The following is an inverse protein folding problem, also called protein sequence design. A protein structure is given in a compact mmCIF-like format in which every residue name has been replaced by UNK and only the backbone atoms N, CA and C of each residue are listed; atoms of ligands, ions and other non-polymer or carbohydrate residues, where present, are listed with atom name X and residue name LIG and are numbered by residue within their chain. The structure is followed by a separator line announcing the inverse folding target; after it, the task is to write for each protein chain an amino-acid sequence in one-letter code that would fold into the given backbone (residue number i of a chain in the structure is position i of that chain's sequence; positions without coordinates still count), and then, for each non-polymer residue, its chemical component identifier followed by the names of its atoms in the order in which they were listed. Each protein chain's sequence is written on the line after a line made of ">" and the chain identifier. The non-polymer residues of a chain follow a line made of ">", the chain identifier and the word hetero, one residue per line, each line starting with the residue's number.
data_IF_440580258625
#
_entry.id   IF_440580258625
#
_cell.length_a   1.000
_cell.length_b   1.000
_cell.length_c   1.000
_cell.angle_alpha   90.00
_cell.angle_beta   90.00
_cell.angle_gamma   90.00
#
_symmetry.space_group_name_H-M   'P 1'
#
loop_
_entity.id
_entity.type
_entity.pdbx_description
1 polymer ?
#
# COMPACT_ATOMS: atom_id res chain seq x y z
N UNK A 1 -22.74 7.55 -8.83
CA UNK A 1 -22.94 6.40 -7.64
C UNK A 1 -24.41 5.32 -7.99
N UNK A 2 -23.49 4.24 -8.70
CA UNK A 2 -24.16 3.47 -9.34
C UNK A 2 -24.84 2.37 -8.13
N UNK A 3 -25.61 1.76 -8.81
CA UNK A 3 -26.44 0.97 -8.27
C UNK A 3 -25.56 -0.57 -7.41
N UNK A 4 -24.67 -0.55 -8.33
CA UNK A 4 -23.28 -1.86 -7.86
C UNK A 4 -22.89 -1.19 -6.52
N UNK A 5 -22.65 0.14 -6.51
CA UNK A 5 -21.65 0.69 -5.42
C UNK A 5 -22.52 0.64 -4.31
N UNK A 6 -23.55 0.52 -4.49
CA UNK A 6 -24.36 0.38 -2.59
C UNK A 6 -24.69 -1.12 -2.36
N UNK A 7 -24.81 -1.80 -3.32
CA UNK A 7 -24.70 -2.99 -3.05
C UNK A 7 -23.86 -4.22 -2.54
N UNK A 8 -22.48 -3.42 -3.22
CA UNK A 8 -21.46 -4.17 -1.95
C UNK A 8 -20.85 -3.62 -0.63
N UNK A 9 -21.50 -2.12 -0.80
CA UNK A 9 -21.55 -2.06 1.28
C UNK A 9 -22.49 -2.96 2.24
N UNK A 10 -23.55 -3.88 1.46
CA UNK A 10 -24.40 -4.40 2.39
C UNK A 10 -23.72 -6.15 2.35
N UNK A 11 -22.39 -6.05 1.92
CA UNK A 11 -21.78 -7.56 1.91
C UNK A 11 -21.01 -7.93 3.59
N UNK A 12 -21.02 -8.76 4.11
CA UNK A 12 -20.08 -9.35 5.28
C UNK A 12 -19.13 -8.94 5.00
N UNK A 13 -17.85 -8.88 5.70
CA UNK A 13 -16.46 -8.55 5.77
C UNK A 13 -15.92 -9.50 5.09
N UNK A 14 -16.56 -10.85 5.04
CA UNK A 14 -16.19 -12.46 4.54
C UNK A 14 -16.40 -12.04 3.11
N UNK A 15 -17.30 -11.97 2.68
CA UNK A 15 -17.46 -12.10 1.40
C UNK A 15 -16.85 -10.79 0.52
N UNK A 16 -16.99 -9.67 1.29
CA UNK A 16 -16.05 -8.61 0.53
C UNK A 16 -14.51 -8.83 0.45
N UNK A 17 -14.55 -9.38 1.30
CA UNK A 17 -12.94 -9.96 0.63
C UNK A 17 -13.11 -11.07 -0.18
N UNK A 18 -13.57 -12.05 -0.19
CA UNK A 18 -14.18 -12.98 -1.11
C UNK A 18 -14.27 -12.25 -2.81
N UNK A 19 -14.83 -11.16 -2.70
CA UNK A 19 -15.44 -10.24 -4.31
C UNK A 19 -14.22 -9.58 -4.65
N UNK A 20 -13.39 -9.31 -3.59
CA UNK A 20 -11.78 -8.37 -3.70
C UNK A 20 -10.61 -9.76 -4.18
N UNK A 21 -10.92 -10.53 -3.40
CA UNK A 21 -9.87 -11.49 -3.49
C UNK A 21 -10.20 -12.09 -5.19
N UNK A 22 -11.27 -12.65 -5.89
CA UNK A 22 -12.06 -12.70 -7.00
C UNK A 22 -11.67 -11.33 -7.51
N UNK A 23 -12.19 -10.43 -7.74
CA UNK A 23 -11.87 -9.47 -8.66
C UNK A 23 -10.87 -9.36 -9.02
N UNK A 24 -9.55 -9.21 -7.97
CA UNK A 24 -8.00 -9.19 -8.03
C UNK A 24 -7.34 -10.20 -9.15
N UNK A 25 -7.54 -11.68 -8.36
CA UNK A 25 -7.67 -12.87 -9.38
C UNK A 25 -7.66 -12.67 -10.98
N UNK A 26 -8.74 -12.54 -10.85
CA UNK A 26 -9.21 -11.94 -12.71
C UNK A 26 -8.67 -11.04 -13.00
N UNK A 27 -8.28 -9.88 -12.87
CA UNK A 27 -7.50 -8.90 -13.16
C UNK A 27 -5.87 -9.10 -13.21
N UNK A 28 -5.42 -9.97 -12.40
CA UNK A 28 -3.87 -10.07 -12.59
C UNK A 28 -3.73 -11.52 -13.51
N UNK A 29 -4.63 -12.20 -13.86
CA UNK A 29 -5.09 -13.48 -14.95
C UNK A 29 -5.23 -12.24 -16.53
N UNK A 30 -5.85 -11.43 -16.11
CA UNK A 30 -6.18 -10.50 -17.58
C UNK A 30 -5.03 -9.53 -17.74
N UNK A 31 -3.96 -10.03 -17.30
CA UNK A 31 -2.41 -8.98 -17.39
C UNK A 31 -2.73 -7.36 -17.61
N UNK A 32 -4.00 -7.26 -17.77
CA UNK A 32 -4.56 -5.33 -17.19
C UNK A 32 -3.54 -4.54 -16.57
N UNK A 33 -3.79 -5.07 -15.37
CA UNK A 33 -3.02 -4.45 -13.98
C UNK A 33 -1.48 -4.61 -14.06
N UNK A 34 -0.60 -5.87 -15.42
CA UNK A 34 0.83 -5.89 -15.12
C UNK A 34 1.13 -4.79 -15.99
N UNK A 35 0.38 -4.54 -17.00
CA UNK A 35 0.67 -4.02 -18.47
C UNK A 35 0.43 -1.95 -18.05
N UNK A 36 -0.58 -1.86 -17.61
CA UNK A 36 -1.24 -0.46 -16.71
C UNK A 36 -1.63 -0.52 -15.19
N UNK A 37 -0.31 -0.58 -14.56
CA UNK A 37 -0.68 -0.90 -12.95
C UNK A 37 -1.21 1.36 -12.66
N UNK A 38 -2.41 1.43 -12.03
CA UNK A 38 -2.52 2.51 -11.65
C UNK A 38 -3.06 2.48 -10.01
N UNK A 39 -2.83 3.80 -9.17
CA UNK A 39 -3.13 3.87 -7.76
C UNK A 39 -4.05 3.16 -7.33
N UNK A 40 -5.68 3.26 -7.79
CA UNK A 40 -6.27 2.21 -7.51
C UNK A 40 -6.52 0.69 -6.71
N UNK A 41 -5.68 0.17 -8.45
CA UNK A 41 -5.18 -0.93 -8.18
C UNK A 41 -4.08 -1.83 -7.01
N UNK A 42 -3.22 -1.02 -6.90
CA UNK A 42 -2.26 -0.91 -6.31
C UNK A 42 -2.63 -0.88 -4.54
N UNK A 43 -3.44 0.21 -4.37
CA UNK A 43 -4.29 -0.50 -2.80
C UNK A 43 -5.12 -1.30 -2.45
N UNK A 44 -6.07 -1.88 -3.90
CA UNK A 44 -6.43 -2.95 -3.66
C UNK A 44 -6.04 -4.13 -3.58
N UNK A 45 -4.47 -4.01 -4.08
CA UNK A 45 -3.60 -5.08 -3.75
C UNK A 45 -3.13 -5.52 -2.87
N UNK A 46 -2.64 -3.85 -2.17
CA UNK A 46 -2.37 -4.20 -0.92
C UNK A 46 -3.30 -4.46 0.06
N UNK A 47 -4.09 -3.58 -0.31
CA UNK A 47 -5.38 -4.16 1.05
C UNK A 47 -5.66 -6.07 1.18
N UNK A 48 -5.64 -6.56 -0.46
CA UNK A 48 -5.51 -7.70 -0.39
C UNK A 48 -4.38 -8.82 0.09
N UNK A 49 -3.16 -8.36 0.00
CA UNK A 49 -1.89 -9.03 0.48
C UNK A 49 -2.10 -9.04 1.72
N UNK A 50 -2.36 -7.52 2.42
CA UNK A 50 -2.43 -7.67 4.14
C UNK A 50 -3.78 -9.07 4.68
N UNK A 51 -4.66 -8.49 3.65
CA UNK A 51 -5.72 -9.65 4.15
C UNK A 51 -5.33 -11.05 4.27
N UNK A 52 -4.12 -11.81 3.07
CA UNK A 52 -4.03 -13.01 2.55
C UNK A 52 -2.80 -13.24 3.52
N UNK A 53 -1.91 -12.56 4.15
CA UNK A 53 -0.95 -12.50 5.43
C UNK A 53 -1.60 -13.14 6.72
N UNK A 54 -3.09 -12.84 6.69
CA UNK A 54 -3.44 -13.14 7.61
C UNK A 54 -4.04 -14.94 7.96
N UNK A 55 -4.11 -14.95 6.91
CA UNK A 55 -4.72 -16.48 6.38
C UNK A 55 -3.76 -17.34 6.02
N UNK A 56 -2.66 -16.93 5.24
CA UNK A 56 -1.53 -17.56 4.48
C UNK A 56 -0.27 -17.30 4.42
N UNK A 57 0.65 -18.01 5.21
CA UNK A 57 2.39 -17.52 5.49
C UNK A 57 2.98 -18.40 4.70
N UNK A 58 2.58 -18.33 2.83
CA UNK A 58 3.39 -19.52 2.30
C UNK A 58 3.88 -18.38 1.20
N UNK A 59 4.84 -19.36 0.63
CA UNK A 59 5.93 -18.18 -0.65
C UNK A 59 4.99 -17.91 -1.37
N UNK A 60 3.87 -17.84 -1.65
CA UNK A 60 2.81 -17.41 -2.37
C UNK A 60 2.54 -15.93 -2.75
N UNK A 61 2.34 -15.58 -0.98
CA UNK A 61 2.12 -13.72 -0.51
C UNK A 61 3.40 -13.13 -1.19
N UNK A 62 4.39 -13.81 -0.23
CA UNK A 62 5.63 -13.20 -0.86
C UNK A 62 5.54 -12.99 -2.54
N UNK A 63 5.80 -13.85 -3.00
CA UNK A 63 6.08 -13.68 -4.79
C UNK A 63 4.91 -12.41 -5.20
N UNK A 64 3.67 -12.39 -5.00
CA UNK A 64 2.60 -11.38 -4.83
C UNK A 64 3.11 -10.16 -4.52
N UNK A 65 3.83 -9.56 -3.23
CA UNK A 65 4.39 -8.93 -2.71
C UNK A 65 5.35 -8.18 -3.40
N UNK A 66 6.59 -9.38 -3.63
CA UNK A 66 7.11 -8.44 -4.86
C UNK A 66 6.44 -8.07 -6.05
N UNK A 67 5.51 -8.80 -6.79
CA UNK A 67 4.66 -8.34 -8.01
C UNK A 67 4.75 -6.55 -7.67
N UNK A 68 3.86 -6.58 -6.86
CA UNK A 68 3.08 -5.31 -6.35
C UNK A 68 4.10 -3.94 -6.25
N UNK A 69 5.50 -4.32 -5.52
CA UNK A 69 6.30 -3.68 -5.35
C UNK A 69 6.96 -3.12 -6.67
N UNK A 70 7.03 -4.05 -7.88
CA UNK A 70 7.23 -3.73 -8.99
C UNK A 70 6.10 -3.08 -9.79
N UNK A 71 5.25 -3.25 -9.30
CA UNK A 71 3.96 -2.31 -9.98
C UNK A 71 3.97 -0.46 -9.84
N UNK A 72 4.32 -0.79 -8.37
CA UNK A 72 4.17 0.43 -7.61
C UNK A 72 5.80 1.28 -7.78
N UNK A 73 6.81 0.46 -8.23
CA UNK A 73 8.38 1.35 -8.49
C UNK A 73 7.89 1.57 -10.36
N UNK A 74 7.33 0.57 -11.18
CA UNK A 74 6.98 1.37 -12.59
C UNK A 74 6.07 1.95 -12.83
N UNK A 75 5.63 2.88 -11.92
CA UNK A 75 4.70 4.57 -12.21
C UNK A 75 5.01 5.30 -10.88
N UNK A 76 6.30 4.92 -10.39
CA UNK A 76 6.89 5.86 -9.52
C UNK A 76 7.04 5.97 -8.35
N UNK A 77 6.38 5.17 -7.05
CA UNK A 77 6.19 5.18 -6.22
C UNK A 77 7.41 5.38 -5.05
N UNK A 78 8.45 4.44 -5.70
CA UNK A 78 9.29 4.50 -4.96
C UNK A 78 10.30 5.66 -5.03
N UNK A 79 9.89 6.78 -5.73
CA UNK A 79 10.81 7.87 -6.02
C UNK A 79 9.88 9.07 -5.35
N UNK A 80 10.44 10.49 -4.44
CA UNK A 80 10.19 11.52 -3.90
C UNK A 80 9.59 11.92 -4.65
N UNK A 81 7.90 12.35 -4.48
CA UNK A 81 6.73 13.00 -5.19
C UNK A 81 7.20 14.52 -5.69
N UNK A 82 8.12 15.35 -4.92
CA UNK A 82 8.53 16.56 -5.34
C UNK A 82 8.68 16.46 -6.72
N UNK A 83 8.96 15.40 -7.25
CA UNK A 83 9.20 15.59 -8.54
C UNK A 83 8.16 15.41 -9.64
N UNK A 84 6.60 15.07 -9.35
CA UNK A 84 6.04 14.60 -10.31
C UNK A 84 4.71 15.52 -10.54
N UNK A 85 4.55 16.67 -9.81
CA UNK A 85 3.57 17.46 -10.16
C UNK A 85 2.28 17.27 -9.33
N UNK A 86 2.07 16.35 -8.31
CA UNK A 86 1.23 15.85 -7.82
C UNK A 86 0.46 16.77 -6.28
N UNK A 87 -0.95 16.54 -6.33
CA UNK A 87 -1.64 17.67 -5.35
C UNK A 87 -0.90 16.33 -3.87
N UNK A 88 -0.61 17.54 -3.05
CA UNK A 88 -0.18 17.19 -1.43
C UNK A 88 -0.98 15.90 -0.88
N UNK A 89 -2.55 15.77 -1.13
CA UNK A 89 -2.97 14.08 -1.01
C UNK A 89 -2.81 13.13 -1.49
N UNK A 90 -2.31 13.77 -2.94
CA UNK A 90 -2.20 12.19 -3.57
C UNK A 90 -0.24 11.91 -3.40
N UNK A 91 0.28 12.75 -3.53
CA UNK A 91 1.41 12.60 -2.74
C UNK A 91 1.69 11.55 -1.62
N UNK A 92 1.29 11.97 -0.16
CA UNK A 92 0.95 11.35 0.97
C UNK A 92 0.48 9.97 0.65
N UNK A 93 -0.92 9.58 -0.07
CA UNK A 93 -1.19 8.11 -0.31
C UNK A 93 -0.70 7.42 -0.89
N UNK A 94 0.21 7.91 -1.96
CA UNK A 94 1.42 7.13 -2.79
C UNK A 94 2.58 6.57 -1.78
N UNK A 95 2.76 7.74 -0.74
CA UNK A 95 4.32 7.18 -0.27
C UNK A 95 3.57 6.10 1.41
N UNK A 96 2.15 5.76 1.64
CA UNK A 96 1.62 5.54 2.70
C UNK A 96 1.58 4.02 1.82
N UNK A 97 0.97 3.83 0.65
CA UNK A 97 0.59 2.54 0.32
C UNK A 97 2.53 2.20 -0.25
N UNK A 98 3.25 2.91 -0.80
CA UNK A 98 4.87 2.41 -1.06
C UNK A 98 5.51 1.72 0.46
N UNK A 99 5.02 2.77 1.56
CA UNK A 99 5.64 2.04 2.63
C UNK A 99 5.07 1.05 3.16
N UNK A 100 3.41 0.56 2.79
CA UNK A 100 3.24 -0.34 3.53
C UNK A 100 3.32 -1.83 2.99
N UNK A 101 3.98 -1.57 1.22
CA UNK A 101 4.40 -3.24 0.61
C UNK A 101 5.54 -3.30 0.72
N UNK A 102 6.51 -1.84 1.31
CA UNK A 102 8.02 -2.31 2.03
C UNK A 102 7.87 -2.95 3.25
N UNK A 103 6.93 -2.82 3.89
CA UNK A 103 6.71 -3.36 5.25
C UNK A 103 6.41 -4.89 5.34
N UNK A 104 5.06 -4.83 4.50
CA UNK A 104 4.85 -6.50 4.01
C UNK A 104 5.60 -7.21 3.51
N UNK A 105 6.83 -6.76 3.06
CA UNK A 105 8.04 -7.36 2.38
C UNK A 105 8.93 -7.91 3.86
N UNK A 106 9.18 -6.43 4.28
CA UNK A 106 10.16 -6.62 5.51
C UNK A 106 9.88 -7.60 6.86
N UNK A 107 8.61 -8.17 6.89
CA UNK A 107 8.29 -9.35 7.50
C UNK A 107 8.39 -11.09 6.89
N UNK A 108 8.72 -10.68 6.12
CA UNK A 108 9.12 -12.07 5.12
C UNK A 108 10.47 -12.32 5.44
N UNK A 109 11.92 -11.76 5.73
CA UNK A 109 12.66 -12.88 5.99
C UNK A 109 12.43 -12.92 7.25
N UNK A 110 12.08 -12.77 8.53
CA UNK A 110 11.34 -13.26 9.80
C UNK A 110 11.03 -14.82 9.71
N UNK A 111 10.92 -14.94 8.18
CA UNK A 111 9.79 -16.32 8.23
C UNK A 111 10.62 -17.26 7.55
N UNK A 112 11.67 -16.60 6.19
CA UNK A 112 12.03 -17.67 5.56
C UNK A 112 13.75 -17.27 4.83
N UNK A 113 14.24 -16.02 5.55
CA UNK A 113 15.95 -15.72 5.77
C UNK A 113 15.72 -14.57 4.02
N UNK A 114 15.21 -14.21 3.88
CA UNK A 114 15.23 -13.32 2.61
C UNK A 114 15.34 -11.71 2.77
N UNK A 115 16.59 -11.39 2.81
CA UNK A 115 16.70 -10.09 3.12
C UNK A 115 15.98 -9.13 2.19
N UNK A 116 15.57 -7.66 2.85
CA UNK A 116 15.01 -6.81 2.20
C UNK A 116 15.85 -6.81 1.01
N UNK A 117 15.59 -5.75 0.55
CA UNK A 117 16.37 -4.87 -0.83
C UNK A 117 16.71 -3.54 0.36
N UNK A 118 17.65 -3.44 0.82
CA UNK A 118 18.23 -2.44 1.92
C UNK A 118 18.31 -1.24 1.13
N UNK A 119 18.36 -1.35 -0.33
CA UNK A 119 18.40 -0.07 -1.26
C UNK A 119 16.91 0.95 -1.26
N UNK A 120 15.60 0.13 -0.93
CA UNK A 120 14.89 0.70 -1.09
C UNK A 120 13.94 1.41 -0.10
N UNK A 121 14.45 1.08 1.46
CA UNK A 121 14.44 1.75 2.92
C UNK A 121 15.32 2.38 2.59
N UNK A 122 16.82 2.48 2.69
CA UNK A 122 17.51 3.34 2.83
C UNK A 122 17.70 4.25 1.85
N UNK A 123 17.55 4.33 0.69
CA UNK A 123 17.56 5.42 -0.17
C UNK A 123 15.84 5.70 -0.92
N UNK A 124 14.81 5.53 0.07
CA UNK A 124 13.37 5.93 -0.29
C UNK A 124 12.72 7.23 -0.42
N UNK A 125 11.74 7.13 -0.88
CA UNK A 125 11.07 8.37 -0.45
C UNK A 125 11.07 9.18 0.99
N UNK A 126 10.56 10.00 1.18
CA UNK A 126 10.34 10.62 3.03
C UNK A 126 9.30 9.40 3.68
N UNK A 127 9.52 9.31 4.84
CA UNK A 127 8.52 8.60 5.70
C UNK A 127 7.32 9.72 5.29
N UNK A 128 5.96 8.41 5.76
CA UNK A 128 4.51 9.33 5.55
C UNK A 128 4.42 10.49 7.01
N UNK A 129 3.73 11.24 6.79
CA UNK A 129 3.40 12.01 7.54
C UNK A 129 2.62 11.21 9.08
N UNK A 130 2.76 11.48 10.24
CA UNK A 130 2.36 11.25 11.39
C UNK A 130 0.97 11.86 11.79
N UNK A 131 0.08 11.69 10.75
CA UNK A 131 -1.72 12.30 10.76
C UNK A 131 -2.39 11.30 10.55
N UNK A 132 -3.95 11.83 11.18
CA UNK A 132 -4.64 10.43 11.32
C UNK A 132 -5.52 10.71 9.67
N UNK A 133 -6.02 9.73 9.12
CA UNK A 133 -6.76 10.10 7.90
C UNK A 133 -8.35 11.07 8.10
N UNK A 134 -8.78 11.87 9.10
CA UNK A 134 -9.51 12.26 9.00
C UNK A 134 -8.71 13.89 8.57
N UNK A 135 -7.71 14.02 8.67
CA UNK A 135 -6.96 15.26 8.36
C UNK A 135 -6.56 14.99 6.57
N UNK A 136 -6.66 14.13 6.26
CA UNK A 136 -6.32 13.93 4.94
C UNK A 136 -7.38 14.34 3.94
N UNK A 137 -7.46 15.02 3.10
CA UNK A 137 -8.95 15.63 2.30
C UNK A 137 -7.58 15.66 0.37
N UNK A 138 -8.95 15.24 -0.31
CA UNK A 138 -8.48 15.53 -1.83
C UNK A 138 -7.96 16.68 -2.17
N UNK A 139 -9.08 17.64 -1.97
CA UNK A 139 -8.89 18.95 -2.18
C UNK A 139 -7.68 19.90 -1.49
N UNK A 140 -7.02 19.59 -0.13
CA UNK A 140 -6.19 20.10 0.33
C UNK A 140 -4.72 20.86 -0.75
N UNK A 141 -4.72 21.75 -0.41
CA UNK A 141 -3.37 22.84 -0.69
C UNK A 141 -2.05 22.80 0.08
N UNK A 142 -2.23 22.18 0.78
CA UNK A 142 -1.06 22.20 1.68
C UNK A 142 -1.05 20.51 2.71
N UNK A 143 -0.07 20.01 3.06
CA UNK A 143 -0.19 19.09 4.25
C UNK A 143 -0.39 19.88 5.36
N UNK A 144 -1.09 18.77 6.76
CA UNK A 144 -1.35 18.89 7.87
C UNK A 144 0.19 19.18 8.12
N UNK A 145 0.35 19.64 9.74
CA UNK A 145 1.01 19.70 10.45
C UNK A 145 1.45 18.37 11.40
N UNK A 146 2.28 17.44 11.38
CA UNK A 146 2.33 16.27 12.12
C UNK A 146 1.79 16.04 13.49
N UNK A 147 1.22 15.46 13.89
CA UNK A 147 1.20 15.22 15.43
C UNK A 147 2.40 14.60 16.71
N UNK A 148 2.58 15.25 17.13
CA UNK A 148 3.44 15.06 18.50
C UNK A 148 2.74 13.39 19.16
N UNK A 149 1.50 13.37 19.24
CA UNK A 149 1.25 12.21 19.71
C UNK A 149 0.79 11.01 18.93
N UNK A 150 0.07 10.25 19.42
CA UNK A 150 -0.45 8.92 19.27
C UNK A 150 -1.14 9.35 17.79
N UNK A 151 -1.51 8.56 16.73
CA UNK A 151 -2.39 8.72 15.35
C UNK A 151 -2.56 7.32 14.56
N UNK A 152 -3.43 7.15 13.51
CA UNK A 152 -3.46 6.03 12.58
C UNK A 152 -2.14 5.53 12.15
N UNK A 153 -0.95 6.65 11.80
CA UNK A 153 -0.39 6.45 10.93
C UNK A 153 1.08 5.92 12.34
N UNK A 154 1.08 5.95 13.46
CA UNK A 154 1.99 5.87 14.53
C UNK A 154 2.47 4.71 14.60
N UNK A 155 1.97 3.25 14.17
CA UNK A 155 2.17 1.90 14.27
C UNK A 155 2.76 1.35 12.82
N UNK A 156 2.50 2.36 11.94
CA UNK A 156 3.21 1.70 10.47
C UNK A 156 4.80 2.67 10.29
N UNK A 157 4.55 3.47 10.93
CA UNK A 157 5.74 5.08 11.12
C UNK A 157 6.82 4.11 12.09
N UNK A 158 6.42 3.52 13.20
CA UNK A 158 7.35 2.89 14.25
C UNK A 158 7.80 1.35 13.93
N UNK A 159 7.28 0.41 13.03
CA UNK A 159 7.49 -0.33 12.20
C UNK A 159 8.22 -0.22 11.11
N UNK A 160 8.39 0.82 10.36
CA UNK A 160 9.13 1.35 8.87
C UNK A 160 10.47 1.51 9.94
N UNK A 161 10.81 2.49 11.01
CA UNK A 161 12.07 3.19 11.63
C UNK A 161 12.92 1.78 11.79
N UNK A 162 12.07 0.67 12.52
CA UNK A 162 13.17 -0.39 13.37
C UNK A 162 13.72 -1.39 11.80
N UNK A 163 12.98 -1.10 10.54
CA UNK A 163 13.92 -1.49 9.54
C UNK A 163 14.75 -0.57 9.01
N UNK A 164 14.75 0.82 9.15
CA UNK A 164 15.98 1.46 8.74
C UNK A 164 16.59 1.75 9.46
N UNK A 165 17.74 0.49 9.53
CA UNK A 165 19.28 1.20 10.29
C UNK A 165 20.24 0.60 9.65
#
# INVERSE_FOLDING_TARGET
>A
MNEQDAADLSLNRVQLLEHFKTGLSNILVGTELLNQPDMPALQALAIFLTSLRVHETGRGVWVLNGIAIRLAQSIGLHRDGTSLNLTPFESELRLRVWWHLCMLDARSPEDHGFELTDSLLNHGPRLPLNVNDDQLYLTMEELPTESEGWTEMSFSLEGIKVHIH
#
